data_IF_169717376058
#
_entry.id   IF_169717376058
#
_cell.length_a   1.000
_cell.length_b   1.000
_cell.length_c   1.000
_cell.angle_alpha   90.00
_cell.angle_beta   90.00
_cell.angle_gamma   90.00
#
_symmetry.space_group_name_H-M   'P 1'
#
loop_
_entity.id
_entity.type
_entity.pdbx_description
1 polymer ?
#
# COMPACT_ATOMS: atom_id res chain seq x y z
N UNK A 1 -1.55 5.00 28.14
CA UNK A 1 -1.42 3.70 27.22
C UNK A 1 -2.46 4.40 26.85
N UNK A 2 -1.42 4.80 25.22
CA UNK A 2 -2.80 5.38 24.02
C UNK A 2 -2.42 4.04 23.15
N UNK A 3 -3.88 3.67 23.28
CA UNK A 3 -4.79 2.78 22.19
C UNK A 3 -5.20 3.41 21.27
N UNK A 4 -3.78 3.80 20.23
CA UNK A 4 -4.24 4.42 18.38
C UNK A 4 -4.61 2.72 18.46
N UNK A 5 -6.09 3.11 17.17
CA UNK A 5 -6.33 2.44 16.50
C UNK A 5 -5.57 1.78 15.41
N UNK A 6 -5.36 0.59 15.14
CA UNK A 6 -4.21 0.27 14.08
C UNK A 6 -4.99 -0.28 12.81
N UNK A 7 -5.84 0.79 12.15
CA UNK A 7 -6.97 0.03 11.38
C UNK A 7 -6.07 0.10 10.05
N UNK A 8 -6.40 -1.03 9.28
CA UNK A 8 -5.84 -1.11 8.17
C UNK A 8 -6.46 -0.42 7.23
N UNK A 9 -5.56 0.22 5.88
CA UNK A 9 -6.11 1.57 5.18
C UNK A 9 -6.35 0.55 4.09
N UNK A 10 -7.76 0.30 3.46
CA UNK A 10 -7.63 -0.53 2.55
C UNK A 10 -8.27 0.70 1.14
N UNK A 11 -7.51 0.05 -0.08
CA UNK A 11 -7.58 0.77 -1.37
C UNK A 11 -8.90 0.61 -1.78
N UNK A 12 -9.00 1.74 -1.56
CA UNK A 12 -10.66 1.54 -2.36
C UNK A 12 -10.45 2.33 -3.94
N UNK A 13 -10.45 1.72 -4.77
CA UNK A 13 -10.23 1.96 -6.36
C UNK A 13 -10.84 3.24 -6.87
N UNK A 14 -11.23 4.33 -5.85
CA UNK A 14 -12.66 5.28 -5.90
C UNK A 14 -12.00 6.68 -6.67
N UNK A 15 -10.67 5.94 -7.48
CA UNK A 15 -10.46 7.39 -8.24
C UNK A 15 -10.01 6.99 -9.73
N UNK A 16 -10.45 6.38 -10.17
CA UNK A 16 -10.19 5.98 -11.70
C UNK A 16 -11.37 6.18 -12.29
N UNK A 17 -10.70 7.06 -13.46
CA UNK A 17 -11.49 7.49 -14.44
C UNK A 17 -12.49 6.90 -15.34
N UNK A 18 -12.22 5.34 -15.65
CA UNK A 18 -12.55 4.36 -16.34
C UNK A 18 -12.94 3.07 -15.23
N UNK A 19 -14.13 2.50 -15.54
CA UNK A 19 -14.46 1.01 -14.35
C UNK A 19 -13.42 -0.11 -15.10
N UNK A 20 -12.91 -0.73 -14.33
CA UNK A 20 -11.82 -1.44 -13.84
C UNK A 20 -12.02 -2.77 -15.57
N UNK A 21 -13.23 -3.15 -15.69
CA UNK A 21 -13.41 -3.92 -17.19
C UNK A 21 -13.06 -3.60 -18.00
N UNK A 22 -13.02 -1.74 -17.90
CA UNK A 22 -12.97 -1.10 -19.66
C UNK A 22 -11.46 -0.62 -19.64
N UNK A 23 -10.69 -0.79 -18.54
CA UNK A 23 -9.60 -0.84 -18.70
C UNK A 23 -8.34 -1.81 -19.53
N UNK A 24 -7.34 -1.78 -20.42
CA UNK A 24 -6.48 -2.46 -21.15
C UNK A 24 -5.64 -3.22 -19.77
N UNK A 25 -4.94 -4.35 -19.88
CA UNK A 25 -3.64 -4.93 -19.23
C UNK A 25 -2.77 -3.37 -18.87
N UNK A 26 -2.40 -2.46 -19.35
CA UNK A 26 -1.59 -1.68 -19.31
C UNK A 26 -2.31 -0.37 -18.58
N UNK A 27 -3.18 0.14 -18.74
CA UNK A 27 -3.86 0.68 -17.72
C UNK A 27 -4.01 0.19 -16.50
N UNK A 28 -4.60 -0.74 -16.28
CA UNK A 28 -4.75 -1.36 -15.05
C UNK A 28 -3.43 -1.77 -14.27
N UNK A 29 -2.24 -1.70 -14.88
CA UNK A 29 -0.66 -1.28 -14.28
C UNK A 29 -0.63 -0.39 -13.90
N UNK A 30 -0.70 0.71 -14.58
CA UNK A 30 -0.82 2.12 -14.63
C UNK A 30 -1.61 2.81 -13.39
N UNK A 31 -2.75 2.55 -13.45
CA UNK A 31 -3.75 2.41 -11.89
C UNK A 31 -3.22 2.17 -10.92
N UNK A 32 -2.72 0.45 -10.74
CA UNK A 32 -2.26 0.19 -9.56
C UNK A 32 -0.99 0.76 -8.88
N UNK A 33 -0.20 0.96 -9.90
CA UNK A 33 1.37 1.88 -9.64
C UNK A 33 1.17 3.41 -8.89
N UNK A 34 0.17 3.98 -9.67
CA UNK A 34 -0.53 5.35 -9.29
C UNK A 34 -0.90 5.03 -8.02
N UNK A 35 -1.76 3.76 -7.54
CA UNK A 35 -2.06 3.65 -6.03
C UNK A 35 -1.21 3.48 -5.33
N UNK A 36 -0.69 2.48 -5.84
CA UNK A 36 0.85 2.35 -4.37
C UNK A 36 1.79 3.39 -4.19
N UNK A 37 1.96 4.21 -5.31
CA UNK A 37 2.78 5.56 -5.24
C UNK A 37 1.69 6.26 -3.80
N UNK A 38 0.77 6.74 -4.20
CA UNK A 38 -0.03 7.43 -3.07
C UNK A 38 -0.13 7.24 -1.51
N UNK A 39 -0.35 6.03 -1.66
CA UNK A 39 -0.23 4.75 -0.56
C UNK A 39 0.98 4.95 0.19
N UNK A 40 2.17 4.93 -0.50
CA UNK A 40 3.44 5.51 0.05
C UNK A 40 3.68 6.26 0.16
N UNK A 41 3.26 7.35 -0.39
CA UNK A 41 3.37 9.15 -0.19
C UNK A 41 2.41 9.31 1.37
N UNK A 42 1.18 8.85 1.56
CA UNK A 42 0.50 8.51 2.70
C UNK A 42 0.99 8.24 4.01
N UNK A 43 1.46 7.34 3.64
CA UNK A 43 2.16 6.28 4.88
C UNK A 43 2.94 7.03 5.41
N UNK A 44 3.99 7.40 4.81
CA UNK A 44 5.76 7.52 4.46
C UNK A 44 5.55 9.55 5.58
N UNK A 45 4.50 10.20 5.04
CA UNK A 45 3.77 11.03 5.46
C UNK A 45 3.76 11.71 7.15
N UNK A 46 2.91 10.26 6.86
CA UNK A 46 2.79 9.92 8.77
C UNK A 46 4.06 8.85 9.49
N UNK A 47 4.62 8.97 8.90
CA UNK A 47 6.06 7.86 9.46
C UNK A 47 5.68 6.46 9.58
N UNK A 48 4.59 6.24 8.83
CA UNK A 48 4.58 4.67 9.16
C UNK A 48 5.19 4.05 7.82
N UNK A 49 5.82 2.76 8.00
CA UNK A 49 6.30 1.29 7.30
C UNK A 49 4.66 1.01 6.47
N UNK A 50 4.26 0.83 5.07
CA UNK A 50 3.70 0.24 4.14
C UNK A 50 4.07 -1.32 4.46
N UNK A 51 2.70 -1.89 4.64
CA UNK A 51 2.91 -3.36 4.69
C UNK A 51 2.26 -4.10 3.47
N UNK A 52 3.40 -5.14 2.95
CA UNK A 52 2.91 -5.97 1.80
C UNK A 52 3.51 -7.06 2.32
N UNK A 53 2.84 -8.11 1.43
CA UNK A 53 3.12 -9.84 1.55
C UNK A 53 3.95 -10.00 -0.07
N UNK A 54 5.01 -10.49 0.31
CA UNK A 54 5.87 -11.28 -0.66
C UNK A 54 6.62 -12.30 -0.25
N UNK A 55 6.41 -13.38 -1.03
CA UNK A 55 7.35 -14.80 -0.63
C UNK A 55 6.47 -15.45 0.39
N UNK A 56 5.52 -15.52 0.57
CA UNK A 56 4.56 -15.82 1.89
C UNK A 56 4.87 -15.05 3.69
N UNK A 57 5.91 -14.15 3.17
CA UNK A 57 6.23 -13.12 4.58
C UNK A 57 5.31 -12.02 4.46
N UNK A 58 5.21 -11.62 5.49
CA UNK A 58 4.82 -9.76 5.78
C UNK A 58 5.87 -9.53 5.63
N UNK A 59 6.20 -7.79 4.86
CA UNK A 59 7.38 -7.62 4.85
C UNK A 59 6.55 -5.77 5.32
N UNK A 60 7.41 -5.14 5.88
CA UNK A 60 7.31 -3.25 6.05
C UNK A 60 8.42 -2.64 5.44
N UNK A 61 8.18 -1.77 4.77
CA UNK A 61 8.77 -0.85 3.67
C UNK A 61 8.50 0.35 4.71
N UNK A 62 9.76 1.05 4.68
CA UNK A 62 9.97 2.20 5.46
C UNK A 62 10.27 3.09 4.41
N UNK A 63 10.28 4.73 5.16
CA UNK A 63 10.24 5.81 4.43
C UNK A 63 11.50 6.07 3.96
N UNK A 64 12.65 5.24 4.67
CA UNK A 64 14.03 5.16 4.34
C UNK A 64 13.98 4.15 3.12
N UNK A 65 13.71 3.64 2.88
CA UNK A 65 13.86 2.58 2.03
C UNK A 65 14.56 1.24 2.24
N UNK A 66 14.35 1.48 4.22
CA UNK A 66 14.53 -0.10 4.41
C UNK A 66 13.32 -0.89 4.49
N UNK A 67 13.71 -2.15 4.56
CA UNK A 67 12.41 -3.70 3.88
C UNK A 67 12.75 -4.45 5.24
N UNK A 68 11.53 -4.70 6.38
CA UNK A 68 12.12 -5.81 6.78
C UNK A 68 10.81 -6.66 7.20
N UNK A 69 11.20 -8.29 7.39
CA UNK A 69 10.42 -8.89 7.44
C UNK A 69 9.78 -8.78 8.98
N UNK A 70 8.29 -8.63 8.97
CA UNK A 70 7.35 -8.69 9.96
C UNK A 70 7.04 -10.04 10.39
N UNK A 71 7.92 -10.53 11.74
CA UNK A 71 7.55 -11.65 12.62
C UNK A 71 5.80 -11.68 13.24
N UNK A 72 5.32 -12.40 12.81
CA UNK A 72 3.75 -12.39 13.56
C UNK A 72 4.28 -13.44 15.24
N UNK A 73 4.25 -11.83 15.89
CA UNK A 73 4.38 -12.73 17.36
C UNK A 73 3.61 -12.77 17.82
#
# INVERSE_FOLDING_TARGET
MNNQPTTPLYLRYGGAKKSTFEMSHEELEQAAQSILRRVKEKAFSKGLPNYFSKDGKVMAEYPDGRIEVVKKN
#
